data_IF_802568437974
#
_entry.id   IF_802568437974
#
_cell.length_a   1.000
_cell.length_b   1.000
_cell.length_c   1.000
_cell.angle_alpha   90.00
_cell.angle_beta   90.00
_cell.angle_gamma   90.00
#
_symmetry.space_group_name_H-M   'P 1'
#
loop_
_entity.id
_entity.type
_entity.pdbx_description
1 polymer ?
#
# COMPACT_ATOMS: atom_id res chain seq x y z
N UNK A 1 18.63 -6.05 -18.64
CA UNK A 1 18.27 -4.69 -18.91
C UNK A 1 18.39 -4.11 -20.27
N UNK A 2 17.85 -3.61 -20.56
CA UNK A 2 17.65 -3.06 -21.99
C UNK A 2 18.09 -1.85 -22.01
N UNK A 3 19.72 -1.88 -22.95
CA UNK A 3 20.36 -0.72 -22.78
C UNK A 3 19.59 1.12 -23.34
N UNK A 4 19.41 2.01 -23.18
CA UNK A 4 19.30 3.02 -23.11
C UNK A 4 19.44 3.69 -24.01
N UNK A 5 20.40 3.18 -25.20
CA UNK A 5 20.56 3.35 -26.43
C UNK A 5 19.79 2.42 -27.50
N UNK A 6 19.41 1.12 -26.87
CA UNK A 6 18.83 0.46 -27.38
C UNK A 6 17.09 1.41 -27.25
N UNK A 7 16.59 1.69 -26.52
CA UNK A 7 15.22 2.15 -26.11
C UNK A 7 15.26 3.43 -27.18
N UNK A 8 16.32 3.96 -27.34
CA UNK A 8 16.25 5.33 -28.17
C UNK A 8 15.94 4.91 -29.41
N UNK A 9 16.95 3.92 -30.40
CA UNK A 9 16.58 3.33 -31.31
C UNK A 9 15.19 2.79 -31.66
N UNK A 10 14.89 1.74 -30.82
CA UNK A 10 13.61 1.66 -31.02
C UNK A 10 12.43 2.81 -31.32
N UNK A 11 12.66 3.66 -30.84
CA UNK A 11 11.63 4.75 -31.05
C UNK A 11 11.43 5.33 -32.27
N UNK A 12 12.57 5.10 -32.85
CA UNK A 12 12.89 5.82 -34.74
C UNK A 12 11.94 4.61 -35.09
N UNK A 13 12.37 3.71 -35.11
CA UNK A 13 11.77 2.26 -35.68
C UNK A 13 10.49 2.10 -35.94
N UNK A 14 9.85 1.90 -34.20
CA UNK A 14 8.08 2.39 -33.82
C UNK A 14 8.03 3.28 -35.13
N UNK A 15 8.06 4.73 -34.64
CA UNK A 15 7.25 5.79 -35.94
C UNK A 15 7.54 5.47 -36.97
N UNK A 16 8.60 4.78 -37.39
CA UNK A 16 8.60 4.72 -38.84
C UNK A 16 7.11 3.54 -39.24
N UNK A 17 7.09 2.84 -38.62
CA UNK A 17 6.46 1.15 -38.46
C UNK A 17 4.98 1.67 -38.18
N UNK A 18 4.68 3.07 -37.13
CA UNK A 18 3.38 2.95 -37.13
C UNK A 18 2.63 4.13 -38.40
N UNK A 19 3.55 5.09 -38.41
CA UNK A 19 3.31 5.93 -39.67
C UNK A 19 2.76 5.07 -40.83
N UNK A 20 4.17 4.08 -41.23
CA UNK A 20 3.56 3.05 -42.48
C UNK A 20 2.10 1.80 -42.17
N UNK A 21 1.85 1.77 -40.88
CA UNK A 21 0.62 1.25 -40.22
C UNK A 21 -0.67 2.05 -40.74
N UNK A 22 -0.46 3.11 -40.04
CA UNK A 22 -1.68 4.18 -40.40
C UNK A 22 -1.58 4.55 -41.83
N UNK A 23 -0.62 4.40 -42.73
CA UNK A 23 -0.92 4.50 -44.34
C UNK A 23 -1.60 3.17 -44.99
N UNK A 24 -1.07 1.86 -44.62
CA UNK A 24 -2.06 0.97 -44.97
C UNK A 24 -3.45 0.67 -44.57
N UNK A 25 -3.39 0.95 -43.26
CA UNK A 25 -4.82 1.24 -42.35
C UNK A 25 -5.50 2.21 -43.91
N UNK A 26 -5.30 3.04 -43.57
CA UNK A 26 -5.75 4.19 -44.81
C UNK A 26 -6.35 3.97 -46.06
N UNK A 27 -5.24 3.48 -46.83
CA UNK A 27 -5.26 2.72 -48.02
C UNK A 27 -6.72 1.51 -47.95
N UNK A 28 -6.20 0.97 -47.18
CA UNK A 28 -7.20 -0.38 -47.04
C UNK A 28 -9.10 0.31 -46.80
N UNK A 29 -9.38 1.07 -46.17
CA UNK A 29 -10.04 1.48 -45.77
C UNK A 29 -10.95 2.23 -47.07
N UNK A 30 -9.95 2.93 -47.68
CA UNK A 30 -10.02 3.60 -49.11
C UNK A 30 -10.63 2.43 -49.96
N UNK A 31 -10.34 1.65 -50.11
CA UNK A 31 -10.40 -0.09 -50.82
C UNK A 31 -12.00 -0.40 -50.72
N UNK A 32 -11.99 -0.19 -48.98
CA UNK A 32 -13.29 -1.23 -48.22
C UNK A 32 -14.33 0.07 -49.46
N UNK A 33 -14.21 1.56 -49.04
CA UNK A 33 -15.60 2.02 -49.09
C UNK A 33 -15.74 2.28 -50.73
N UNK A 34 -14.75 1.86 -51.72
CA UNK A 34 -14.51 1.47 -53.17
C UNK A 34 -15.54 0.36 -53.38
N UNK A 35 -15.36 -0.43 -52.49
CA UNK A 35 -15.90 -1.84 -52.79
C UNK A 35 -17.33 -1.71 -52.18
N UNK A 36 -17.88 -0.94 -51.23
CA UNK A 36 -19.22 -0.88 -50.87
C UNK A 36 -20.00 0.19 -52.14
N UNK A 37 -19.29 1.33 -52.03
CA UNK A 37 -20.05 1.96 -53.93
C UNK A 37 -19.94 0.68 -54.82
N UNK A 38 -19.12 -0.09 -55.65
CA UNK A 38 -19.43 -1.46 -56.48
C UNK A 38 -19.92 -2.38 -55.97
N UNK A 39 -20.59 -2.57 -54.88
CA UNK A 39 -22.02 -3.29 -54.50
C UNK A 39 -23.25 -2.40 -54.61
N UNK A 40 -23.02 -1.24 -54.50
CA UNK A 40 -24.57 -0.66 -55.00
C UNK A 40 -24.52 -0.25 -56.56
N UNK A 41 -23.29 -0.14 -57.15
CA UNK A 41 -23.34 -0.50 -58.42
C UNK A 41 -23.52 -2.07 -58.96
N UNK A 42 -23.80 -2.73 -58.27
CA UNK A 42 -24.42 -4.53 -58.77
C UNK A 42 -25.85 -4.16 -58.83
N UNK A 43 -26.33 -3.40 -58.01
CA UNK A 43 -28.09 -3.13 -58.41
C UNK A 43 -28.16 -2.57 -59.64
N UNK A 44 -27.25 -1.83 -60.53
CA UNK A 44 -27.19 -1.42 -61.46
C UNK A 44 -27.13 -2.35 -62.93
N UNK A 45 -26.10 -3.20 -62.50
CA UNK A 45 -25.86 -4.46 -62.95
C UNK A 45 -26.78 -5.48 -63.41
N UNK A 46 -27.51 -5.53 -62.42
CA UNK A 46 -28.79 -6.14 -62.32
C UNK A 46 -30.17 -6.06 -63.62
N UNK A 47 -29.98 -4.48 -63.52
CA UNK A 47 -30.87 -3.53 -64.24
C UNK A 47 -30.48 -3.98 -65.83
N UNK A 48 -28.83 -3.72 -66.34
CA UNK A 48 -28.15 -4.08 -67.32
C UNK A 48 -28.20 -5.08 -67.86
N UNK A 49 -28.09 -6.06 -66.96
CA UNK A 49 -28.42 -7.62 -67.33
C UNK A 49 -29.63 -7.64 -67.70
N UNK A 50 -30.78 -7.14 -67.46
CA UNK A 50 -32.16 -7.07 -67.89
C UNK A 50 -32.34 -5.95 -69.18
N UNK A 51 -31.53 -5.76 -69.26
CA UNK A 51 -31.55 -4.65 -70.62
C UNK A 51 -30.64 -5.50 -71.26
N UNK A 52 -29.67 -6.61 -71.39
CA UNK A 52 -28.82 -7.06 -72.18
C UNK A 52 -29.70 -8.72 -72.46
N UNK A 53 -30.42 -9.20 -71.46
CA UNK A 53 -31.41 -10.00 -72.20
C UNK A 53 -32.87 -9.37 -72.85
N UNK A 54 -33.29 -7.59 -72.68
CA UNK A 54 -34.31 -7.54 -73.94
C UNK A 54 -33.27 -6.92 -75.34
N UNK A 55 -32.19 -7.01 -75.28
CA UNK A 55 -30.91 -6.85 -76.06
C UNK A 55 -30.92 -8.49 -76.83
N UNK A 56 -30.63 -8.95 -76.41
CA UNK A 56 -30.63 -10.58 -77.25
C UNK A 56 -32.04 -11.22 -77.39
N UNK A 57 -33.04 -10.74 -76.86
CA UNK A 57 -33.81 -10.82 -78.10
C UNK A 57 -34.39 -9.65 -79.27
N UNK A 58 -33.32 -9.29 -79.38
CA UNK A 58 -33.14 -8.08 -80.67
C UNK A 58 -31.86 -8.39 -81.65
N UNK A 59 -31.50 -9.42 -81.83
CA UNK A 59 -30.06 -9.74 -82.00
C UNK A 59 -29.64 -9.54 -83.39
N UNK A 60 -31.07 -8.59 -83.93
CA UNK A 60 -30.55 -8.65 -85.84
C UNK A 60 -30.24 -7.43 -86.55
N UNK A 61 -29.52 -6.45 -85.29
CA UNK A 61 -29.16 -4.90 -85.36
C UNK A 61 -27.89 -4.60 -84.62
N UNK A 62 -26.98 -5.67 -84.63
CA UNK A 62 -25.49 -5.60 -84.14
C UNK A 62 -24.78 -5.54 -85.38
N UNK A 63 -24.22 -4.24 -85.50
CA UNK A 63 -22.60 -4.17 -86.18
C UNK A 63 -21.46 -4.19 -85.57
N UNK A 64 -20.16 -4.68 -85.66
CA UNK A 64 -19.03 -4.82 -85.44
C UNK A 64 -18.20 -3.67 -84.62
N UNK A 65 -19.33 -2.60 -84.81
CA UNK A 65 -18.47 -1.07 -84.43
C UNK A 65 -19.17 -0.90 -82.82
N UNK A 66 -19.77 -1.50 -82.15
CA UNK A 66 -20.73 -1.23 -81.33
C UNK A 66 -20.33 -1.79 -79.79
N UNK A 67 -18.80 -2.53 -80.42
CA UNK A 67 -17.82 -3.08 -79.08
C UNK A 67 -16.58 -2.72 -78.87
N UNK A 68 -16.17 -1.83 -80.04
CA UNK A 68 -14.83 -1.09 -80.25
C UNK A 68 -14.30 0.07 -78.77
N UNK A 69 -15.31 -0.19 -77.98
CA UNK A 69 -14.85 0.93 -76.53
C UNK A 69 -14.45 0.08 -75.09
N UNK A 70 -15.20 -1.15 -75.11
CA UNK A 70 -14.83 -2.15 -73.69
C UNK A 70 -13.47 -2.85 -74.02
N UNK A 71 -12.48 -2.27 -73.40
CA UNK A 71 -10.95 -2.84 -73.83
C UNK A 71 -10.52 -3.52 -71.92
N UNK A 72 -10.62 -4.93 -72.29
CA UNK A 72 -10.15 -5.83 -71.00
C UNK A 72 -8.88 -5.26 -70.07
N UNK A 73 -7.77 -4.43 -70.96
CA UNK A 73 -6.63 -4.40 -70.66
C UNK A 73 -6.83 -3.14 -69.90
N UNK A 74 -7.87 -2.21 -69.78
CA UNK A 74 -7.95 -1.17 -68.41
C UNK A 74 -8.19 -1.39 -67.28
N UNK A 75 -8.79 -2.57 -66.94
CA UNK A 75 -9.26 -3.83 -65.84
C UNK A 75 -7.69 -3.93 -65.00
N UNK A 76 -7.14 -4.57 -66.02
CA UNK A 76 -5.74 -5.20 -65.90
C UNK A 76 -4.81 -4.02 -65.67
N UNK A 77 -4.82 -2.76 -66.19
CA UNK A 77 -3.87 -1.63 -66.05
C UNK A 77 -4.50 -0.59 -64.47
N UNK A 78 -5.71 -0.83 -64.11
CA UNK A 78 -6.45 -0.14 -62.95
C UNK A 78 -5.23 -1.31 -61.67
N UNK A 79 -5.60 -2.64 -61.83
CA UNK A 79 -5.54 -3.37 -61.01
C UNK A 79 -3.82 -3.35 -60.59
N UNK A 80 -2.70 -3.48 -61.96
CA UNK A 80 -1.76 -2.96 -61.78
C UNK A 80 -1.29 -1.68 -61.18
N UNK A 81 -1.93 -1.06 -62.08
CA UNK A 81 -1.78 0.37 -61.39
C UNK A 81 -1.96 0.60 -59.84
N UNK A 82 -3.23 0.32 -59.09
CA UNK A 82 -3.20 -0.25 -57.81
C UNK A 82 -2.01 -1.12 -56.82
N UNK A 83 -1.93 -2.03 -57.69
CA UNK A 83 -0.57 -3.17 -57.01
C UNK A 83 0.68 -2.44 -56.99
N UNK A 84 0.50 -1.46 -57.99
CA UNK A 84 2.16 -0.74 -58.52
C UNK A 84 2.18 0.84 -56.96
N UNK A 85 1.00 1.42 -56.77
CA UNK A 85 0.64 2.16 -55.83
C UNK A 85 1.18 1.81 -54.17
N UNK A 86 0.51 1.05 -53.89
CA UNK A 86 0.50 -0.02 -52.97
C UNK A 86 2.37 -0.79 -52.38
N UNK A 87 2.62 -1.22 -53.68
CA UNK A 87 4.62 -0.91 -53.56
C UNK A 87 5.12 -0.40 -53.43
N UNK A 88 4.58 1.08 -53.81
CA UNK A 88 5.03 2.47 -54.05
C UNK A 88 5.40 3.00 -52.54
N UNK A 89 4.02 2.66 -51.72
CA UNK A 89 3.97 3.27 -50.96
C UNK A 89 4.59 2.43 -49.18
N UNK A 90 4.76 1.26 -49.71
CA UNK A 90 5.54 -0.04 -49.13
C UNK A 90 7.20 -0.04 -49.89
N UNK A 91 7.70 1.10 -49.43
CA UNK A 91 8.71 1.66 -49.12
C UNK A 91 9.15 0.54 -48.17
N UNK A 92 9.87 -0.26 -49.08
CA UNK A 92 10.68 -1.53 -48.13
C UNK A 92 11.71 -0.76 -47.68
N UNK A 93 11.93 -0.58 -46.04
CA UNK A 93 13.10 -0.22 -45.16
C UNK A 93 13.99 -1.50 -45.58
N UNK A 94 15.00 -1.25 -45.70
CA UNK A 94 15.92 -2.66 -46.14
C UNK A 94 16.88 -3.04 -44.67
N UNK A 95 16.69 -4.49 -44.65
CA UNK A 95 17.76 -4.95 -42.86
C UNK A 95 18.72 -5.33 -43.62
N UNK A 96 20.10 -4.71 -43.68
CA UNK A 96 21.16 -5.06 -44.00
C UNK A 96 21.67 -5.58 -42.47
N UNK A 97 21.30 -4.36 -41.33
CA UNK A 97 21.82 -4.66 -39.84
C UNK A 97 21.46 -4.06 -39.55
N UNK A 98 21.69 -3.98 -38.05
CA UNK A 98 20.70 -2.95 -36.78
C UNK A 98 20.80 -1.76 -37.02
N UNK A 99 22.07 -1.34 -37.33
CA UNK A 99 22.39 0.01 -37.23
C UNK A 99 21.86 0.93 -38.60
N UNK A 100 22.27 0.04 -39.75
CA UNK A 100 21.33 0.52 -41.16
C UNK A 100 19.93 0.81 -40.95
N UNK A 101 19.27 -0.48 -40.19
CA UNK A 101 17.88 -0.28 -40.20
C UNK A 101 17.67 0.88 -39.20
N UNK A 102 18.56 1.02 -38.29
CA UNK A 102 17.69 2.22 -37.56
C UNK A 102 18.18 3.49 -38.52
N UNK A 103 19.02 3.74 -39.01
CA UNK A 103 19.41 4.41 -39.56
C UNK A 103 18.49 4.97 -40.58
N UNK A 104 17.84 4.06 -41.74
CA UNK A 104 17.01 4.15 -42.34
C UNK A 104 15.34 4.58 -41.64
N UNK A 105 15.52 3.97 -41.27
CA UNK A 105 13.91 4.17 -40.08
C UNK A 105 14.42 5.72 -39.58
N UNK A 106 14.69 6.56 -39.39
CA UNK A 106 15.19 7.78 -38.78
C UNK A 106 15.34 8.83 -40.09
N UNK A 107 15.52 8.24 -41.31
CA UNK A 107 15.78 9.23 -42.47
C UNK A 107 14.38 9.09 -43.06
N UNK A 108 13.86 7.82 -42.88
CA UNK A 108 11.80 8.06 -43.39
C UNK A 108 11.05 8.52 -42.74
N UNK A 109 11.61 8.57 -41.33
CA UNK A 109 10.81 9.49 -40.33
C UNK A 109 11.06 10.90 -40.72
N UNK A 110 12.43 12.20 -41.16
CA UNK A 110 12.73 13.07 -40.81
C UNK A 110 12.08 13.78 -42.10
N UNK A 111 12.26 12.43 -43.51
CA UNK A 111 11.39 12.69 -45.14
C UNK A 111 10.15 12.78 -44.85
N UNK A 112 9.39 11.96 -43.74
CA UNK A 112 8.06 12.38 -43.48
C UNK A 112 7.09 13.60 -42.72
N UNK A 113 8.46 14.43 -42.09
CA UNK A 113 8.12 15.23 -41.41
C UNK A 113 7.75 14.46 -39.43
N UNK A 114 8.11 13.60 -39.40
CA UNK A 114 8.05 12.94 -38.49
C UNK A 114 9.15 13.35 -37.15
N UNK A 115 8.75 12.99 -36.11
CA UNK A 115 10.04 13.20 -35.02
C UNK A 115 10.29 11.88 -34.64
N UNK A 116 11.55 11.36 -34.77
CA UNK A 116 12.38 10.14 -34.34
C UNK A 116 12.16 9.48 -33.20
N UNK A 117 12.56 10.70 -32.35
CA UNK A 117 12.29 10.89 -31.04
C UNK A 117 10.91 10.74 -30.13
N UNK A 118 10.28 10.83 -31.17
CA UNK A 118 8.78 10.80 -30.19
C UNK A 118 8.31 10.31 -28.86
N UNK A 119 7.96 10.94 -28.36
CA UNK A 119 7.66 9.60 -26.46
C UNK A 119 6.46 8.51 -26.78
N UNK A 120 6.79 7.50 -26.68
CA UNK A 120 6.07 6.40 -26.53
C UNK A 120 4.64 6.52 -26.62
N UNK A 121 3.86 7.45 -25.48
CA UNK A 121 2.31 7.62 -25.78
C UNK A 121 1.95 7.98 -26.84
N UNK A 122 2.40 8.56 -28.05
CA UNK A 122 2.30 9.01 -29.38
C UNK A 122 2.06 7.98 -30.53
N UNK A 123 2.08 6.73 -29.74
CA UNK A 123 1.90 5.33 -30.34
C UNK A 123 0.84 4.52 -29.76
N UNK A 124 -0.02 5.39 -28.74
CA UNK A 124 -0.92 4.31 -28.06
C UNK A 124 -2.54 5.27 -29.05
N UNK A 125 -3.13 3.93 -29.31
CA UNK A 125 -4.75 4.35 -29.79
C UNK A 125 -5.55 4.86 -28.99
N UNK A 126 -6.36 5.51 -28.79
CA UNK A 126 -7.59 6.37 -28.83
C UNK A 126 -7.91 4.67 -27.61
N UNK A 127 -8.33 3.28 -28.26
CA UNK A 127 -8.18 2.55 -27.37
C UNK A 127 -7.47 1.90 -26.65
N UNK A 128 -6.34 2.19 -26.73
CA UNK A 128 -4.98 2.10 -25.57
C UNK A 128 -5.33 2.76 -24.52
N UNK A 129 -5.20 4.10 -24.50
CA UNK A 129 -5.51 4.95 -23.61
C UNK A 129 -7.22 4.73 -22.71
N UNK A 130 -8.05 4.00 -23.26
CA UNK A 130 -9.26 3.59 -22.36
C UNK A 130 -8.73 2.48 -22.20
N UNK A 131 -8.18 2.00 -22.25
CA UNK A 131 -7.80 0.55 -21.90
C UNK A 131 -6.76 1.12 -20.06
N UNK A 132 -6.02 1.57 -20.78
CA UNK A 132 -5.24 2.62 -19.30
C UNK A 132 -6.38 3.16 -18.48
N UNK A 133 -6.94 4.08 -18.89
CA UNK A 133 -8.15 4.50 -17.95
C UNK A 133 -8.86 3.77 -17.24
N UNK A 134 -9.29 2.79 -18.02
CA UNK A 134 -10.45 1.58 -17.43
C UNK A 134 -9.84 0.83 -16.09
N UNK A 135 -7.95 0.67 -16.14
CA UNK A 135 -7.44 -0.24 -15.43
C UNK A 135 -7.06 0.52 -14.43
N UNK A 136 -6.52 1.73 -14.83
CA UNK A 136 -6.55 2.86 -13.60
C UNK A 136 -7.56 3.05 -12.51
N UNK A 137 -8.98 3.41 -13.55
CA UNK A 137 -10.43 2.96 -12.62
C UNK A 137 -10.49 1.91 -11.62
N UNK A 138 -10.35 0.76 -11.90
CA UNK A 138 -10.32 -0.80 -11.32
C UNK A 138 -9.32 -0.38 -10.51
N UNK A 139 -8.33 -0.23 -10.39
CA UNK A 139 -7.06 0.00 -9.43
C UNK A 139 -7.61 0.69 -8.07
N UNK A 140 -8.30 1.83 -8.67
CA UNK A 140 -8.41 3.07 -7.39
C UNK A 140 -10.08 2.21 -7.03
N UNK A 141 -11.02 1.77 -7.53
CA UNK A 141 -12.04 1.06 -7.38
C UNK A 141 -11.97 0.23 -6.10
N UNK A 142 -10.79 -0.85 -6.13
CA UNK A 142 -10.41 -1.90 -4.96
C UNK A 142 -10.14 -0.94 -3.94
N UNK A 143 -10.02 0.10 -3.48
CA UNK A 143 -9.51 0.98 -2.63
C UNK A 143 -10.83 1.71 -1.93
N UNK A 144 -11.79 2.22 -3.04
CA UNK A 144 -13.13 3.21 -2.87
C UNK A 144 -13.87 2.20 -1.73
N UNK A 145 -14.55 3.49 -1.10
CA UNK A 145 -15.41 2.99 0.23
C UNK A 145 -16.77 3.14 -0.43
N UNK A 146 -17.79 2.47 0.04
CA UNK A 146 -18.77 2.57 0.59
C UNK A 146 -19.89 3.40 1.31
N UNK A 147 -20.98 2.89 0.93
CA UNK A 147 -21.79 3.76 2.36
C UNK A 147 -21.71 2.83 3.20
N UNK A 148 -22.00 2.04 3.51
CA UNK A 148 -21.61 1.37 4.38
C UNK A 148 -20.04 0.96 5.00
N UNK A 149 -19.16 1.00 4.64
CA UNK A 149 -17.84 1.51 4.59
C UNK A 149 -17.95 2.43 5.45
N UNK A 150 -18.10 3.44 5.03
CA UNK A 150 -18.00 5.04 5.81
C UNK A 150 -18.88 4.83 7.12
N UNK A 151 -20.22 3.96 7.13
CA UNK A 151 -21.24 3.87 8.15
C UNK A 151 -20.17 3.05 9.47
N UNK A 152 -19.85 1.94 8.94
CA UNK A 152 -18.89 0.95 9.99
C UNK A 152 -17.88 1.83 10.49
N UNK A 153 -17.50 2.54 9.91
CA UNK A 153 -15.86 3.21 10.13
C UNK A 153 -16.03 4.15 11.62
N UNK A 154 -16.99 5.25 11.08
CA UNK A 154 -18.10 6.28 12.06
C UNK A 154 -18.18 5.72 13.15
N UNK A 155 -19.11 4.15 12.84
CA UNK A 155 -19.19 3.50 14.08
C UNK A 155 -18.93 3.24 14.97
N UNK A 156 -17.94 2.52 14.51
CA UNK A 156 -16.40 2.04 15.29
C UNK A 156 -15.33 2.92 15.89
N UNK A 157 -15.61 3.92 15.26
CA UNK A 157 -14.46 5.35 16.14
C UNK A 157 -15.73 5.87 17.19
N UNK A 158 -16.74 5.94 16.57
CA UNK A 158 -17.79 6.81 17.62
C UNK A 158 -18.22 5.45 19.13
N UNK A 159 -18.23 4.57 18.82
CA UNK A 159 -18.46 3.70 19.92
C UNK A 159 -17.23 4.14 20.79
N UNK A 160 -16.29 3.73 19.98
CA UNK A 160 -14.71 3.30 20.82
C UNK A 160 -14.60 5.00 21.61
N UNK A 161 -14.78 5.62 21.16
CA UNK A 161 -14.93 7.16 21.76
C UNK A 161 -15.96 6.86 23.01
N UNK A 162 -17.13 6.57 23.02
CA UNK A 162 -17.82 6.39 24.06
C UNK A 162 -17.42 5.27 25.15
N UNK A 163 -16.61 4.21 24.40
CA UNK A 163 -16.16 3.44 25.46
C UNK A 163 -14.90 4.00 26.02
N UNK A 164 -14.47 4.83 26.27
CA UNK A 164 -12.94 5.85 26.18
C UNK A 164 -13.58 6.41 27.52
N UNK A 165 -14.64 7.45 26.93
CA UNK A 165 -15.32 8.32 28.27
C UNK A 165 -16.08 7.80 29.37
N UNK A 166 -16.64 6.93 29.17
CA UNK A 166 -17.84 6.03 29.80
C UNK A 166 -16.88 4.77 30.49
N UNK A 167 -16.29 4.03 29.88
CA UNK A 167 -15.68 3.07 30.94
C UNK A 167 -14.26 2.85 31.17
N UNK A 168 -13.72 3.83 30.02
CA UNK A 168 -12.10 4.15 30.50
C UNK A 168 -12.06 5.17 31.37
N UNK A 169 -12.19 6.25 31.08
CA UNK A 169 -12.14 7.56 31.32
C UNK A 169 -10.42 7.96 32.10
N UNK A 170 -10.34 7.76 33.22
CA UNK A 170 -9.22 8.13 33.91
C UNK A 170 -8.28 7.11 34.80
N UNK A 171 -7.64 6.93 35.22
CA UNK A 171 -7.12 5.62 36.27
C UNK A 171 -7.90 5.54 37.45
N UNK A 172 -8.39 7.24 37.98
CA UNK A 172 -9.40 7.13 39.13
C UNK A 172 -10.63 7.21 38.70
N UNK A 173 -11.16 6.89 37.87
CA UNK A 173 -12.90 6.91 37.24
C UNK A 173 -12.61 5.18 36.82
N UNK A 174 -12.03 4.43 36.23
CA UNK A 174 -12.14 3.84 35.94
C UNK A 174 -12.47 2.72 36.42
N UNK A 175 -13.55 1.90 36.41
CA UNK A 175 -14.06 0.70 37.21
C UNK A 175 -13.10 -0.15 36.75
N UNK A 176 -12.44 -0.96 35.74
CA UNK A 176 -11.66 -1.84 35.21
C UNK A 176 -10.35 -1.44 35.69
N UNK A 177 -9.95 -0.45 35.65
CA UNK A 177 -8.95 0.01 36.45
C UNK A 177 -8.41 -0.27 38.10
N UNK A 178 -9.78 0.17 38.32
CA UNK A 178 -10.39 -0.59 40.00
C UNK A 178 -10.26 -1.61 40.56
N UNK A 179 -10.93 -2.37 39.42
CA UNK A 179 -10.84 -4.07 39.97
C UNK A 179 -9.19 -4.48 39.60
N UNK A 180 -8.73 -4.14 38.35
CA UNK A 180 -7.45 -4.58 38.73
C UNK A 180 -6.58 -4.70 39.45
N UNK A 181 -6.67 -3.25 39.91
CA UNK A 181 -5.79 -2.89 41.69
C UNK A 181 -6.49 -3.72 42.97
N UNK A 182 -7.43 -4.44 42.55
CA UNK A 182 -7.63 -5.33 43.55
C UNK A 182 -7.51 -6.12 44.20
N UNK A 183 -6.34 -6.69 42.91
CA UNK A 183 -5.71 -8.26 42.92
C UNK A 183 -3.91 -7.57 43.20
N UNK A 184 -4.14 -7.31 44.41
CA UNK A 184 -2.36 -6.20 44.94
C UNK A 184 -1.65 -7.13 46.36
N UNK A 185 -0.64 -7.07 46.14
CA UNK A 185 0.30 -7.71 46.72
C UNK A 185 0.16 -7.16 48.52
N UNK A 186 -0.38 -6.02 48.72
CA UNK A 186 -0.78 -5.93 50.14
C UNK A 186 -2.35 -5.94 51.29
N UNK A 187 -2.54 -7.05 50.50
CA UNK A 187 -3.72 -7.69 51.28
C UNK A 187 -3.56 -8.29 52.57
N UNK A 188 -4.00 -8.56 53.74
CA UNK A 188 -3.65 -9.12 54.57
C UNK A 188 -4.02 -10.72 54.88
N UNK A 189 -3.09 -11.31 55.46
CA UNK A 189 -3.01 -12.80 54.99
C UNK A 189 -4.69 -13.57 55.70
N UNK A 190 -4.93 -14.00 54.46
CA UNK A 190 -6.26 -14.61 54.94
C UNK A 190 -7.29 -14.15 54.15
N UNK A 191 -6.86 -12.95 53.20
CA UNK A 191 -7.35 -12.61 52.14
C UNK A 191 -7.12 -12.20 51.16
N UNK A 192 -6.12 -13.14 50.96
CA UNK A 192 -5.20 -12.62 49.84
C UNK A 192 -5.60 -13.83 48.60
N UNK A 193 -6.06 -13.47 47.27
CA UNK A 193 -6.12 -14.16 46.15
C UNK A 193 -5.14 -15.01 45.39
N UNK A 194 -5.36 -15.65 44.92
CA UNK A 194 -4.32 -16.96 44.30
C UNK A 194 -2.89 -16.06 43.62
N UNK A 195 -3.45 -14.92 42.68
CA UNK A 195 -2.31 -14.03 42.18
C UNK A 195 -1.31 -13.27 42.85
N UNK A 196 -2.25 -12.62 44.04
CA UNK A 196 -1.29 -12.31 45.01
C UNK A 196 -0.37 -12.84 45.32
N UNK A 197 -0.77 -13.40 46.16
CA UNK A 197 0.15 -14.93 46.88
C UNK A 197 1.50 -15.62 45.74
N UNK A 198 0.89 -15.90 44.42
CA UNK A 198 2.02 -16.34 43.38
C UNK A 198 2.99 -14.52 43.57
N UNK A 199 2.40 -13.34 43.20
CA UNK A 199 3.10 -12.58 42.88
C UNK A 199 3.91 -12.27 44.01
N UNK A 200 3.52 -12.61 45.17
CA UNK A 200 4.58 -12.20 46.39
C UNK A 200 5.41 -13.15 47.01
N UNK A 201 5.51 -14.91 45.87
CA UNK A 201 6.57 -15.28 45.89
C UNK A 201 7.75 -14.84 45.04
N UNK A 202 7.29 -14.53 44.22
CA UNK A 202 7.90 -13.99 42.75
C UNK A 202 8.97 -12.89 43.70
N UNK A 203 8.33 -11.81 44.36
CA UNK A 203 8.96 -10.65 44.68
C UNK A 203 10.02 -11.49 45.08
N UNK A 204 9.80 -12.10 45.88
CA UNK A 204 10.87 -12.60 47.43
C UNK A 204 11.67 -13.57 46.71
N UNK A 205 11.86 -13.87 45.30
CA UNK A 205 12.40 -14.97 44.78
C UNK A 205 13.01 -13.96 43.54
N UNK A 206 12.80 -13.79 42.51
CA UNK A 206 13.11 -12.86 41.65
C UNK A 206 13.95 -12.01 42.00
N UNK A 207 14.47 -11.32 42.79
CA UNK A 207 15.34 -9.81 43.00
C UNK A 207 16.26 -9.56 41.90
N UNK A 208 16.38 -8.64 41.39
CA UNK A 208 16.81 -8.23 40.51
C UNK A 208 17.78 -6.82 41.17
N UNK A 209 19.15 -6.17 40.23
CA UNK A 209 19.73 -5.11 40.66
C UNK A 209 19.42 -3.70 40.37
N UNK A 210 18.56 -3.65 39.70
CA UNK A 210 17.91 -2.48 38.62
C UNK A 210 16.68 -2.07 40.37
N UNK A 211 16.48 -3.06 40.46
CA UNK A 211 15.12 -2.11 41.94
C UNK A 211 15.86 -1.80 42.91
N UNK A 212 17.59 -1.65 42.63
CA UNK A 212 18.16 -0.57 43.98
C UNK A 212 17.51 0.43 43.50
N UNK A 213 17.52 1.89 44.44
CA UNK A 213 17.15 2.69 44.43
C UNK A 213 18.61 4.39 44.11
N UNK A 214 19.66 3.66 43.49
CA UNK A 214 20.86 4.20 42.90
C UNK A 214 20.86 5.10 42.13
N UNK A 215 19.61 5.54 41.43
CA UNK A 215 19.97 6.40 40.60
C UNK A 215 19.23 8.44 40.91
N UNK A 216 19.63 9.02 40.97
CA UNK A 216 19.30 10.05 41.28
C UNK A 216 17.76 10.62 41.20
N UNK A 217 16.38 10.86 42.19
CA UNK A 217 15.40 11.18 41.79
C UNK A 217 14.02 9.91 42.12
N UNK A 218 15.07 8.65 42.43
CA UNK A 218 14.04 7.26 42.20
C UNK A 218 13.57 7.47 44.11
N UNK A 219 12.67 6.66 43.49
CA UNK A 219 12.37 6.98 45.58
C UNK A 219 11.11 5.72 44.99
N UNK A 220 10.48 4.91 46.12
CA UNK A 220 9.54 3.65 46.52
C UNK A 220 8.74 3.44 45.39
N UNK A 221 8.29 4.78 44.64
CA UNK A 221 7.25 4.94 44.05
C UNK A 221 7.48 5.54 42.87
N UNK A 222 8.80 5.53 42.60
CA UNK A 222 9.58 6.27 41.21
C UNK A 222 10.20 5.23 40.49
N UNK A 223 11.19 5.00 41.23
CA UNK A 223 12.51 3.80 40.35
C UNK A 223 11.39 2.45 39.11
N UNK A 224 10.34 2.34 39.80
CA UNK A 224 9.71 1.61 38.05
C UNK A 224 9.93 2.08 36.96
N UNK A 225 10.04 3.75 37.26
CA UNK A 225 9.29 4.22 35.70
C UNK A 225 10.69 4.57 35.49
N UNK A 226 11.96 5.06 36.21
CA UNK A 226 12.88 5.60 36.14
C UNK A 226 13.69 4.16 35.86
N UNK A 227 13.90 3.40 35.77
CA UNK A 227 14.84 1.73 35.70
C UNK A 227 13.80 0.96 34.74
N UNK A 228 14.17 1.44 33.38
CA UNK A 228 14.04 -0.01 31.85
C UNK A 228 13.69 -1.40 32.41
N UNK A 229 14.24 -1.20 33.44
CA UNK A 229 13.95 -2.92 33.69
C UNK A 229 13.00 -3.44 34.06
N UNK A 230 12.16 -2.08 34.56
CA UNK A 230 10.55 -2.72 34.68
C UNK A 230 9.27 -2.09 33.61
N UNK A 231 10.21 -1.83 32.47
CA UNK A 231 9.20 -1.73 31.39
C UNK A 231 8.38 -3.14 31.18
N UNK A 232 7.64 -3.38 30.73
CA UNK A 232 7.22 -4.29 30.23
C UNK A 232 7.61 -5.06 28.83
N UNK A 233 8.08 -4.15 27.52
CA UNK A 233 8.87 -4.13 26.71
C UNK A 233 10.34 -3.95 26.63
N UNK A 234 11.17 -2.93 27.15
CA UNK A 234 11.94 -2.72 27.28
C UNK A 234 12.39 -3.60 28.36
N UNK A 235 12.10 -3.73 29.61
CA UNK A 235 12.99 -4.92 30.49
C UNK A 235 13.43 -5.84 29.74
N UNK A 236 12.67 -6.93 28.94
CA UNK A 236 13.67 -8.11 28.05
C UNK A 236 14.63 -7.66 27.20
N UNK A 237 14.89 -6.22 27.35
CA UNK A 237 16.43 -6.17 26.31
C UNK A 237 17.25 -5.15 27.37
N UNK A 238 16.85 -4.33 27.96
CA UNK A 238 17.42 -3.44 29.50
C UNK A 238 17.72 -4.50 30.57
N UNK A 239 16.69 -4.99 31.26
CA UNK A 239 16.45 -5.46 32.34
C UNK A 239 17.42 -7.13 32.56
N UNK A 240 16.67 -7.96 31.76
CA UNK A 240 18.14 -8.86 31.06
C UNK A 240 19.86 -8.74 31.10
N UNK A 241 20.08 -7.51 30.91
CA UNK A 241 21.51 -7.10 30.69
C UNK A 241 21.88 -6.33 31.88
N UNK A 242 20.55 -5.93 32.30
CA UNK A 242 21.38 -5.38 33.77
C UNK A 242 21.27 -6.37 34.64
N UNK A 243 20.46 -7.36 34.96
CA UNK A 243 20.71 -8.25 35.68
C UNK A 243 21.79 -9.33 35.46
N UNK A 244 22.20 -9.56 34.14
CA UNK A 244 23.71 -10.15 33.76
C UNK A 244 24.58 -9.19 34.41
N UNK A 245 24.55 -8.25 34.31
CA UNK A 245 25.97 -6.87 34.56
C UNK A 245 25.99 -6.52 35.91
N UNK A 246 24.93 -6.63 36.57
CA UNK A 246 24.86 -6.69 37.96
C UNK A 246 24.22 -4.37 37.95
N UNK A 247 23.81 -4.07 37.12
CA UNK A 247 23.43 -2.62 36.55
C UNK A 247 22.38 -2.44 36.30
N UNK A 248 21.86 -0.96 37.03
CA UNK A 248 20.77 -0.25 36.52
C UNK A 248 20.80 0.47 35.50
N UNK A 249 19.55 0.61 34.23
CA UNK A 249 19.94 1.29 32.94
C UNK A 249 18.66 1.90 32.86
N UNK A 250 18.52 3.12 32.96
CA UNK A 250 17.60 3.91 32.98
C UNK A 250 17.70 5.53 32.77
N UNK A 251 16.49 6.53 33.62
CA UNK A 251 16.65 7.82 33.54
C UNK A 251 16.65 8.35 35.21
N UNK A 252 18.01 9.14 35.44
CA UNK A 252 17.77 10.36 36.54
C UNK A 252 17.45 10.95 36.67
N UNK A 253 16.48 11.51 37.92
CA UNK A 253 15.58 12.97 37.60
C UNK A 253 16.18 13.82 38.66
N UNK A 254 16.57 14.84 38.10
CA UNK A 254 17.02 16.20 38.52
C UNK A 254 15.85 16.61 39.03
N UNK A 255 15.67 16.91 40.04
CA UNK A 255 14.24 17.29 40.70
C UNK A 255 14.36 19.50 40.93
N UNK A 256 15.77 20.00 40.69
CA UNK A 256 15.77 21.26 40.72
C UNK A 256 15.91 21.88 39.26
N UNK A 257 16.39 21.59 38.61
CA UNK A 257 16.27 21.05 36.88
C UNK A 257 15.05 21.03 36.38
N UNK A 258 14.69 19.73 37.06
CA UNK A 258 13.42 19.23 36.06
C UNK A 258 13.97 18.45 34.82
N UNK A 259 15.07 18.09 34.61
CA UNK A 259 15.49 17.52 33.51
C UNK A 259 15.98 16.04 33.91
N UNK A 260 15.39 14.32 33.06
CA UNK A 260 16.06 13.51 32.89
C UNK A 260 17.02 13.42 32.66
N UNK A 261 17.56 12.58 32.65
CA UNK A 261 19.18 11.81 31.87
C UNK A 261 19.42 10.48 32.18
N UNK A 262 19.39 10.24 31.15
CA UNK A 262 20.23 8.51 30.58
C UNK A 262 21.15 8.10 31.16
N UNK A 263 21.47 7.03 32.14
CA UNK A 263 22.01 6.82 33.01
C UNK A 263 22.41 5.00 32.95
N UNK A 264 23.63 4.80 32.87
CA UNK A 264 23.70 3.40 33.59
C UNK A 264 24.55 3.47 34.96
N UNK A 265 24.30 2.61 35.89
CA UNK A 265 24.77 2.60 36.93
C UNK A 265 25.22 1.16 37.57
N UNK A 266 26.43 0.51 38.48
CA UNK A 266 26.34 -0.36 38.90
C UNK A 266 25.89 -0.25 40.36
N UNK A 267 25.05 -1.68 40.44
CA UNK A 267 24.71 -1.61 41.67
C UNK A 267 25.60 -3.14 42.51
N UNK A 268 26.16 -4.11 41.43
CA UNK A 268 26.80 -5.33 42.13
C UNK A 268 27.63 -5.59 41.70
N UNK A 269 29.11 -5.64 41.93
CA UNK A 269 30.39 -6.15 41.57
C UNK A 269 30.49 -7.07 41.26
N UNK A 270 29.77 -8.31 41.51
CA UNK A 270 29.65 -9.88 41.65
C UNK A 270 28.91 -10.66 41.11
N UNK A 271 28.41 -9.91 40.02
CA UNK A 271 27.28 -11.10 38.89
C UNK A 271 27.61 -11.57 37.96
N UNK A 272 27.35 -13.19 38.08
CA UNK A 272 27.71 -14.25 37.34
C UNK A 272 26.27 -14.81 36.77
N UNK A 273 25.18 -14.60 36.12
CA UNK A 273 23.91 -15.18 36.10
C UNK A 273 23.91 -15.45 34.52
N UNK A 274 23.83 -16.07 34.41
CA UNK A 274 23.15 -16.47 32.63
C UNK A 274 22.21 -16.08 32.40
N UNK A 275 21.99 -16.39 31.04
CA UNK A 275 21.24 -15.94 30.20
C UNK A 275 19.56 -16.11 30.58
N UNK A 276 19.58 -17.59 30.62
CA UNK A 276 18.16 -18.41 30.64
C UNK A 276 17.92 -17.86 31.91
N UNK A 277 18.72 -17.46 32.96
CA UNK A 277 18.14 -17.48 34.38
C UNK A 277 17.92 -16.09 34.39
N UNK A 278 18.38 -15.14 33.73
CA UNK A 278 18.16 -13.80 33.73
C UNK A 278 16.96 -13.84 33.12
N UNK A 279 16.64 -14.15 32.43
CA UNK A 279 15.33 -14.14 31.16
C UNK A 279 14.04 -14.90 32.63
N UNK A 280 14.53 -15.36 33.17
CA UNK A 280 12.99 -16.15 34.27
C UNK A 280 13.18 -15.71 35.11
N UNK A 281 14.50 -14.69 35.86
CA UNK A 281 14.47 -13.76 36.97
C UNK A 281 13.35 -12.54 36.76
N UNK A 282 13.48 -11.79 35.33
CA UNK A 282 13.17 -10.84 34.69
C UNK A 282 11.77 -11.20 34.66
N UNK A 283 11.33 -12.26 33.86
CA UNK A 283 9.52 -12.59 34.32
C UNK A 283 9.35 -12.41 35.05
N UNK A 284 9.87 -13.34 36.02
CA UNK A 284 9.07 -13.23 37.59
C UNK A 284 8.76 -12.33 38.21
N UNK A 285 10.21 -11.63 37.95
CA UNK A 285 10.05 -9.69 38.57
C UNK A 285 9.13 -9.05 38.19
N UNK A 286 9.18 -8.90 36.75
CA UNK A 286 8.30 -8.21 36.31
C UNK A 286 6.48 -8.69 36.20
N UNK A 287 6.27 -9.79 36.43
CA UNK A 287 4.85 -10.48 37.31
C UNK A 287 4.56 -10.07 38.45
N UNK A 288 5.45 -10.10 39.05
CA UNK A 288 5.24 -9.62 40.95
C UNK A 288 5.09 -8.26 41.00
N UNK A 289 5.73 -7.02 40.18
CA UNK A 289 5.10 -5.88 40.14
C UNK A 289 4.17 -5.52 39.45
N UNK A 290 3.58 -6.01 38.00
CA UNK A 290 2.19 -6.13 38.19
C UNK A 290 0.87 -6.06 39.91
N UNK A 291 1.06 -6.81 40.47
CA UNK A 291 0.70 -7.08 41.38
C UNK A 291 0.76 -5.60 42.85
N UNK A 292 2.17 -4.99 42.28
CA UNK A 292 1.85 -4.25 43.48
C UNK A 292 1.20 -2.50 43.76
N UNK A 293 1.18 -2.05 44.51
CA UNK A 293 0.59 -0.73 44.79
C UNK A 293 0.73 0.27 43.56
N UNK A 294 1.78 0.21 43.01
CA UNK A 294 2.36 1.16 42.16
C UNK A 294 2.51 0.35 40.43
N UNK A 295 2.39 -1.04 40.54
CA UNK A 295 2.37 -1.37 39.04
C UNK A 295 3.68 -1.15 38.26
N UNK A 296 3.44 -2.03 37.25
CA UNK A 296 4.32 -1.69 35.86
C UNK A 296 4.43 -0.15 35.22
N UNK A 297 5.04 0.30 34.86
CA UNK A 297 4.95 1.78 33.75
C UNK A 297 4.09 0.78 32.25
N UNK A 298 3.36 1.82 31.61
CA UNK A 298 2.72 1.39 30.60
C UNK A 298 3.95 1.16 29.43
N UNK A 299 4.05 -0.08 28.53
CA UNK A 299 4.98 -0.17 27.10
C UNK A 299 5.49 0.97 26.61
N UNK A 300 6.79 0.99 26.60
CA UNK A 300 7.12 2.08 26.10
C UNK A 300 7.50 3.18 26.44
N UNK A 301 6.50 3.70 27.61
CA UNK A 301 5.96 5.04 28.27
C UNK A 301 7.47 5.31 29.24
N UNK A 302 8.37 4.27 29.48
CA UNK A 302 9.23 5.19 30.29
C UNK A 302 10.48 5.38 29.46
N UNK A 303 10.41 5.38 28.42
CA UNK A 303 11.54 6.16 27.19
C UNK A 303 10.96 7.41 26.76
N UNK A 304 9.72 8.06 27.57
CA UNK A 304 9.36 9.24 27.32
C UNK A 304 10.12 10.27 28.37
N UNK A 305 10.78 9.73 29.47
CA UNK A 305 11.61 10.63 30.35
C UNK A 305 12.54 11.24 28.97
N UNK A 306 13.19 10.18 27.95
CA UNK A 306 14.24 10.79 27.81
C UNK A 306 14.10 12.76 27.26
N UNK A 307 12.84 12.77 26.75
CA UNK A 307 11.69 13.81 26.05
C UNK A 307 11.90 14.80 26.81
N UNK A 308 13.33 16.08 27.55
CA UNK A 308 13.26 17.02 28.12
C UNK A 308 12.22 18.51 27.13
N UNK A 309 11.43 18.08 26.33
CA UNK A 309 10.90 19.40 25.29
C UNK A 309 9.28 19.72 25.68
N UNK A 310 9.04 20.81 25.52
CA UNK A 310 7.94 21.24 25.62
C UNK A 310 7.94 21.65 27.16
N UNK A 311 6.75 22.97 27.12
CA UNK A 311 6.06 22.97 28.68
C UNK A 311 4.44 23.03 29.11
N UNK A 312 4.17 22.01 29.80
CA UNK A 312 2.62 21.74 29.67
C UNK A 312 1.88 21.71 30.70
N UNK A 313 0.91 22.35 30.88
CA UNK A 313 0.50 22.73 32.57
C UNK A 313 0.99 23.35 33.14
N UNK A 314 -0.11 23.55 34.37
CA UNK A 314 0.58 25.16 35.34
C UNK A 314 2.02 25.10 35.71
N UNK A 315 2.71 24.10 35.80
CA UNK A 315 4.28 23.95 36.48
C UNK A 315 5.22 24.38 35.30
N UNK A 316 4.75 24.04 34.09
CA UNK A 316 5.65 24.26 32.57
C UNK A 316 6.54 22.85 32.54
N UNK A 317 6.03 21.95 32.63
CA UNK A 317 6.67 20.38 32.36
C UNK A 317 7.19 19.77 31.25
N UNK A 318 8.08 19.20 31.15
CA UNK A 318 8.37 18.45 30.04
C UNK A 318 7.76 17.21 29.85
N UNK A 319 7.86 16.68 28.42
CA UNK A 319 7.23 15.68 28.18
C UNK A 319 7.40 14.63 28.87
N UNK A 320 8.72 14.33 29.00
CA UNK A 320 9.25 13.28 30.85
C UNK A 320 8.79 13.49 31.89
N UNK A 321 8.55 14.62 31.92
CA UNK A 321 7.75 15.52 33.62
C UNK A 321 6.36 14.63 33.44
N UNK A 322 5.90 15.22 32.48
CA UNK A 322 4.22 14.78 32.09
C UNK A 322 4.09 12.91 32.48
N UNK A 323 4.92 13.02 31.59
CA UNK A 323 5.11 10.87 31.53
C UNK A 323 5.06 10.25 32.90
N UNK A 324 6.39 11.02 33.68
CA UNK A 324 6.28 10.91 34.97
C UNK A 324 5.37 11.16 36.20
N UNK A 325 4.59 12.25 36.17
CA UNK A 325 3.49 12.47 36.81
C UNK A 325 2.45 11.58 36.55
N UNK A 326 2.16 11.28 35.12
CA UNK A 326 1.20 10.34 35.34
C UNK A 326 0.71 8.97 35.79
N UNK A 327 2.46 8.03 35.64
CA UNK A 327 2.79 7.24 36.22
C UNK A 327 2.69 7.24 37.89
N UNK A 328 3.08 8.35 38.66
CA UNK A 328 3.16 8.46 39.70
C UNK A 328 1.49 8.52 40.22
N UNK A 329 0.81 9.21 39.19
CA UNK A 329 -1.15 9.49 39.76
C UNK A 329 -1.61 8.06 39.04
N UNK A 330 -0.80 6.74 39.00
CA UNK A 330 -1.81 5.92 38.65
C UNK A 330 -1.84 5.20 37.21
N UNK A 331 -1.42 6.39 36.39
CA UNK A 331 -1.05 5.46 35.10
C UNK A 331 -0.16 4.88 34.87
N UNK A 332 -0.64 3.63 35.08
CA UNK A 332 0.30 2.10 35.24
C UNK A 332 -0.09 0.86 34.11
N UNK A 333 0.23 0.27 33.61
CA UNK A 333 -0.02 -1.31 33.11
C UNK A 333 -1.43 -1.44 32.87
N UNK A 334 -2.04 -1.33 34.22
CA UNK A 334 -3.24 -2.19 34.39
C UNK A 334 -4.69 -0.82 33.86
N UNK A 335 -3.95 0.42 33.88
CA UNK A 335 -4.43 1.45 33.24
C UNK A 335 -4.67 1.28 31.48
N UNK A 336 -3.49 1.12 31.38
CA UNK A 336 -2.91 0.89 30.01
C UNK A 336 -3.88 -0.48 29.42
N UNK A 337 -3.91 -1.59 29.63
CA UNK A 337 -4.68 -2.79 29.24
C UNK A 337 -5.89 -2.41 29.56
N UNK A 338 -6.67 -1.63 30.38
CA UNK A 338 -8.34 -1.00 30.60
C UNK A 338 -8.18 0.06 28.98
N UNK A 339 -7.13 0.77 29.03
CA UNK A 339 -7.41 1.32 27.72
C UNK A 339 -7.61 0.70 26.66
N UNK A 340 -6.69 -0.02 26.18
CA UNK A 340 -6.71 -1.11 25.51
C UNK A 340 -8.03 -1.66 24.66
N UNK A 341 -8.85 -1.70 25.79
CA UNK A 341 -10.66 -1.87 25.09
C UNK A 341 -10.65 -0.92 23.93
N UNK A 342 -10.25 0.27 24.08
CA UNK A 342 -11.21 1.50 23.52
C UNK A 342 -10.54 1.23 21.89
N UNK A 343 -9.39 0.73 21.45
CA UNK A 343 -8.98 0.24 19.95
C UNK A 343 -9.51 -1.33 19.83
N UNK A 344 -9.66 -2.24 21.00
CA UNK A 344 -10.42 -3.41 20.91
C UNK A 344 -11.52 -3.07 20.09
N UNK A 345 -12.50 -2.06 20.50
CA UNK A 345 -13.41 -2.31 19.76
C UNK A 345 -13.36 -1.63 18.69
N UNK A 346 -12.42 -0.99 17.89
CA UNK A 346 -12.86 -0.70 16.64
C UNK A 346 -12.31 -1.34 16.00
N UNK A 347 -11.03 -2.41 16.12
CA UNK A 347 -10.63 -3.87 15.52
C UNK A 347 -11.83 -4.42 15.66
N UNK A 348 -12.52 -5.23 16.77
CA UNK A 348 -13.47 -6.34 16.76
C UNK A 348 -15.02 -5.68 15.74
N UNK A 349 -15.32 -4.46 16.07
CA UNK A 349 -16.27 -4.02 14.76
C UNK A 349 -16.58 -4.38 13.67
N UNK A 350 -14.68 -3.78 13.02
CA UNK A 350 -14.36 -3.28 11.70
C UNK A 350 -13.97 -4.89 11.54
N UNK A 351 -13.59 -5.57 11.91
CA UNK A 351 -13.54 -7.14 11.57
C UNK A 351 -14.39 -8.04 11.11
N UNK A 352 -15.63 -7.68 12.55
CA UNK A 352 -16.75 -8.61 12.62
C UNK A 352 -17.57 -8.24 10.70
N UNK A 353 -17.12 -6.62 11.02
CA UNK A 353 -17.66 -6.17 9.29
C UNK A 353 -17.26 -6.73 8.48
N UNK A 354 -16.15 -6.71 8.07
CA UNK A 354 -15.19 -7.06 6.77
C UNK A 354 -15.40 -8.38 6.30
N UNK A 355 -14.94 -9.16 7.51
CA UNK A 355 -15.92 -10.77 7.80
C UNK A 355 -16.82 -11.19 6.95
N UNK A 356 -18.23 -11.03 7.44
CA UNK A 356 -19.18 -10.95 7.64
C UNK A 356 -19.17 -10.46 6.31
N UNK A 357 -18.95 -9.35 5.65
CA UNK A 357 -19.28 -8.43 4.13
C UNK A 357 -18.46 -9.88 3.10
N UNK A 358 -17.46 -9.89 3.30
CA UNK A 358 -16.70 -10.98 2.67
C UNK A 358 -17.55 -12.47 2.07
N UNK A 359 -18.02 -12.51 3.48
CA UNK A 359 -18.60 -14.35 3.51
C UNK A 359 -19.80 -13.90 2.94
N UNK A 360 -20.44 -12.64 2.86
CA UNK A 360 -21.89 -12.01 2.22
C UNK A 360 -21.73 -12.27 0.68
N UNK A 361 -20.38 -11.82 -0.07
CA UNK A 361 -20.33 -11.07 -1.29
C UNK A 361 -19.76 -12.68 -2.20
N UNK A 362 -18.80 -13.56 -1.33
CA UNK A 362 -18.02 -14.75 -1.90
C UNK A 362 -18.49 -16.34 -1.42
N UNK A 363 -19.29 -16.00 -0.12
CA UNK A 363 -19.36 -17.60 0.51
C UNK A 363 -18.55 -17.66 1.16
N UNK A 364 -17.33 -17.26 0.85
CA UNK A 364 -16.05 -18.37 1.83
C UNK A 364 -15.68 -17.68 3.11
N UNK A 365 -15.36 -18.30 4.00
CA UNK A 365 -14.97 -18.08 5.69
C UNK A 365 -13.49 -18.19 5.03
N UNK A 366 -12.71 -18.31 4.60
CA UNK A 366 -11.30 -18.06 4.09
C UNK A 366 -10.88 -16.99 3.94
N UNK A 367 -10.81 -15.74 4.99
CA UNK A 367 -10.60 -14.47 4.75
C UNK A 367 -8.97 -13.58 4.87
N UNK A 368 -8.03 -13.41 3.93
CA UNK A 368 -6.71 -12.72 4.42
C UNK A 368 -7.09 -10.99 4.00
N UNK A 369 -7.56 -10.86 5.74
CA UNK A 369 -7.52 -9.40 6.44
C UNK A 369 -6.23 -8.74 6.09
N UNK A 370 -5.13 -8.92 5.95
CA UNK A 370 -3.94 -8.72 5.73
C UNK A 370 -3.80 -7.64 4.51
N UNK A 371 -3.71 -8.46 3.22
CA UNK A 371 -4.42 -8.19 2.00
C UNK A 371 -5.03 -7.23 1.75
N UNK A 372 -6.23 -7.01 2.40
CA UNK A 372 -7.45 -6.61 1.67
C UNK A 372 -7.20 -5.16 1.50
N UNK A 373 -7.35 -4.28 0.56
CA UNK A 373 -7.45 -2.96 -0.29
C UNK A 373 -7.49 -1.72 0.88
N UNK A 374 -8.88 -2.29 0.74
CA UNK A 374 -9.54 -1.12 1.85
C UNK A 374 -9.54 -1.24 3.30
N UNK A 375 -9.42 -1.98 4.20
CA UNK A 375 -9.65 -2.70 5.23
C UNK A 375 -8.42 -1.38 6.25
N UNK A 376 -7.11 -1.20 6.04
CA UNK A 376 -6.11 -0.57 6.15
C UNK A 376 -6.33 0.83 6.49
N UNK A 377 -7.32 1.40 5.41
CA UNK A 377 -7.46 2.83 5.52
C UNK A 377 -8.69 2.93 6.06
N UNK A 378 -9.45 1.86 6.44
CA UNK A 378 -10.60 1.87 7.27
C UNK A 378 -10.10 2.20 8.97
N UNK A 379 -9.27 0.91 9.15
CA UNK A 379 -8.70 1.46 10.62
C UNK A 379 -8.07 3.11 10.78
N UNK A 380 -7.44 3.06 9.75
CA UNK A 380 -6.86 4.09 10.39
C UNK A 380 -8.00 5.67 10.84
N UNK A 381 -9.06 5.97 9.77
CA UNK A 381 -9.54 6.77 9.85
C UNK A 381 -10.88 6.30 11.29
N UNK A 382 -11.07 4.96 11.25
CA UNK A 382 -11.95 4.53 12.87
C UNK A 382 -10.77 5.05 14.52
N UNK A 383 -9.64 5.28 14.32
CA UNK A 383 -8.46 4.98 15.10
C UNK A 383 -8.50 6.41 14.96
N UNK A 384 -8.61 7.25 13.75
CA UNK A 384 -8.48 8.58 13.55
C UNK A 384 -9.19 9.27 14.57
N UNK A 385 -10.82 9.00 14.07
CA UNK A 385 -11.76 10.06 15.16
C UNK A 385 -11.92 9.24 16.35
N UNK A 386 -11.43 8.05 16.92
CA UNK A 386 -11.45 7.87 18.18
C UNK A 386 -10.22 8.61 19.16
N UNK A 387 -8.86 8.83 18.38
CA UNK A 387 -7.96 9.91 19.14
C UNK A 387 -8.38 10.77 18.99
N UNK A 388 -9.04 12.20 17.71
CA UNK A 388 -10.03 12.80 17.90
C UNK A 388 -10.43 13.23 19.19
N UNK A 389 -11.26 12.04 19.28
CA UNK A 389 -12.24 12.24 20.53
C UNK A 389 -11.85 12.12 21.97
N UNK A 390 -10.46 11.44 21.69
CA UNK A 390 -9.99 11.08 23.39
C UNK A 390 -9.24 12.39 23.25
N UNK A 391 -8.92 13.79 21.87
CA UNK A 391 -7.94 14.77 21.96
C UNK A 391 -8.79 15.94 22.70
N UNK A 392 -10.38 15.30 22.33
CA UNK A 392 -11.54 16.14 22.64
C UNK A 392 -11.77 15.89 24.63
N UNK A 393 -11.81 14.96 24.66
CA UNK A 393 -11.90 14.68 26.04
C UNK A 393 -10.44 15.00 26.98
N UNK A 394 -9.21 14.94 26.39
CA UNK A 394 -8.21 15.68 27.37
C UNK A 394 -8.71 17.44 27.47
N UNK A 395 -9.14 18.14 26.77
CA UNK A 395 -8.98 19.32 26.35
C UNK A 395 -10.88 19.65 27.42
N UNK A 396 -11.58 18.61 27.17
CA UNK A 396 -12.87 19.15 28.31
C UNK A 396 -12.57 19.02 29.58
N UNK A 397 -11.29 18.04 29.49
CA UNK A 397 -10.85 17.68 30.86
C UNK A 397 -9.66 18.62 31.70
N UNK A 398 -9.76 20.45 30.86
CA UNK A 398 -8.74 20.88 31.24
C UNK A 398 -7.50 20.90 31.22
N UNK A 399 -7.08 20.08 29.93
CA UNK A 399 -5.67 19.43 29.56
C UNK A 399 -5.10 18.04 30.41
N UNK A 400 -5.85 17.84 31.45
CA UNK A 400 -5.33 16.69 32.00
C UNK A 400 -4.67 15.27 31.72
N UNK A 401 -3.71 15.10 31.99
CA UNK A 401 -2.62 13.88 31.11
C UNK A 401 -2.97 12.89 31.39
N UNK A 402 -3.81 12.31 32.23
CA UNK A 402 -4.38 11.23 33.20
C UNK A 402 -5.77 11.01 31.77
N UNK A 403 -5.93 11.89 31.27
CA UNK A 403 -7.04 11.78 30.62
C UNK A 403 -6.65 11.03 28.85
N UNK A 404 -5.83 11.01 28.54
CA UNK A 404 -5.03 10.88 27.84
C UNK A 404 -5.28 9.20 27.46
N UNK A 405 -5.92 8.54 26.17
CA UNK A 405 -6.47 7.26 25.85
C UNK A 405 -4.48 6.75 25.21
N UNK A 406 -3.32 6.20 25.84
CA UNK A 406 -2.34 5.96 25.00
C UNK A 406 -2.21 4.24 24.48
N UNK A 407 -3.56 3.32 24.86
CA UNK A 407 -3.70 2.76 23.70
C UNK A 407 -3.71 2.73 22.36
N UNK A 408 -4.98 3.85 22.84
CA UNK A 408 -5.65 3.67 21.46
C UNK A 408 -4.06 5.19 20.33
N UNK A 409 -3.96 5.77 20.86
CA UNK A 409 -2.97 6.83 20.11
C UNK A 409 -1.83 5.54 19.94
N UNK A 410 -1.57 4.45 20.08
CA UNK A 410 -0.48 3.67 19.84
C UNK A 410 -0.77 2.97 18.52
N UNK A 411 -2.62 2.44 18.81
CA UNK A 411 -3.48 1.82 17.60
C UNK A 411 -2.94 2.82 16.63
N UNK A 412 -3.56 4.16 16.73
CA UNK A 412 -3.64 5.24 15.74
C UNK A 412 -2.35 5.14 14.83
N UNK A 413 -1.04 5.86 15.16
CA UNK A 413 0.24 5.56 15.21
C UNK A 413 0.30 4.33 14.53
N UNK A 414 0.42 3.34 14.87
CA UNK A 414 0.20 1.88 14.10
C UNK A 414 -0.18 1.95 12.75
N UNK A 415 -1.05 2.59 12.52
CA UNK A 415 -2.17 2.57 11.10
C UNK A 415 -1.06 3.77 10.32
N UNK A 416 -1.15 4.82 11.28
CA UNK A 416 -0.73 6.14 10.28
C UNK A 416 0.93 6.21 9.67
N UNK A 417 1.90 5.09 10.48
CA UNK A 417 3.05 5.18 10.17
C UNK A 417 3.33 4.80 8.52
N UNK A 418 2.76 3.74 8.49
CA UNK A 418 2.98 2.81 6.97
C UNK A 418 1.89 3.09 6.09
N UNK A 419 0.95 3.93 6.42
CA UNK A 419 0.18 4.43 5.51
C UNK A 419 0.80 6.17 4.90
N UNK A 420 1.35 6.72 6.28
CA UNK A 420 1.98 7.96 5.42
C UNK A 420 3.03 7.27 4.58
N UNK A 421 4.02 6.08 4.75
CA UNK A 421 4.75 5.37 3.75
C UNK A 421 4.66 5.24 2.61
N UNK A 422 2.73 5.06 2.26
CA UNK A 422 2.60 4.94 1.35
C UNK A 422 2.21 5.65 0.78
N UNK A 423 1.71 6.96 1.35
CA UNK A 423 1.14 7.88 0.65
C UNK A 423 2.72 8.70 -0.10
N UNK A 424 3.63 8.50 0.81
CA UNK A 424 4.56 10.08 0.35
C UNK A 424 5.82 8.79 -0.57
N UNK A 425 5.84 7.46 -0.44
CA UNK A 425 7.08 6.77 -1.39
C UNK A 425 6.39 5.60 -2.28
N UNK A 426 5.02 4.87 -1.74
CA UNK A 426 4.83 3.38 -2.37
C UNK A 426 3.59 3.40 -3.29
N UNK A 427 3.25 4.80 -3.45
CA UNK A 427 1.83 4.71 -3.97
C UNK A 427 1.81 5.19 -5.34
N UNK A 428 3.22 5.51 -6.35
CA UNK A 428 3.37 5.40 -7.56
C UNK A 428 4.47 4.58 -8.19
N UNK A 429 5.16 3.79 -7.35
CA UNK A 429 5.73 2.37 -7.64
C UNK A 429 4.54 1.52 -7.86
N UNK A 430 3.39 1.18 -6.62
CA UNK A 430 2.71 0.00 -6.48
C UNK A 430 1.43 0.41 -7.23
N UNK A 431 1.20 0.99 -7.80
CA UNK A 431 0.62 1.77 -8.87
C UNK A 431 0.83 1.09 -10.80
N UNK A 432 2.45 1.24 -10.64
CA UNK A 432 3.64 1.38 -11.80
C UNK A 432 3.01 -0.58 -11.65
N UNK A 433 3.51 -1.35 -10.62
CA UNK A 433 4.05 -2.97 -10.29
C UNK A 433 2.32 -3.42 -11.11
N UNK A 434 1.34 -2.72 -10.33
CA UNK A 434 0.23 -3.21 -10.94
C UNK A 434 0.07 -2.79 -12.16
N UNK A 435 0.41 -1.80 -13.03
CA UNK A 435 0.17 -1.78 -14.43
C UNK A 435 1.17 -2.75 -15.02
N UNK A 436 2.07 -2.90 -14.88
CA UNK A 436 3.06 -4.04 -15.58
C UNK A 436 2.90 -4.98 -15.44
N UNK A 437 2.14 -6.04 -14.07
CA UNK A 437 1.00 -6.97 -14.02
C UNK A 437 0.15 -7.38 -14.71
N UNK A 438 -0.56 -6.41 -14.73
CA UNK A 438 -1.37 -6.82 -15.59
C UNK A 438 -1.55 -6.47 -17.61
N UNK A 439 -0.41 -5.85 -17.92
CA UNK A 439 0.48 -5.84 -19.26
C UNK A 439 0.74 -7.59 -19.24
N UNK A 440 1.72 -8.14 -18.66
CA UNK A 440 2.15 -9.17 -18.58
C UNK A 440 1.16 -10.41 -19.64
N UNK A 441 -0.19 -10.58 -19.61
CA UNK A 441 -0.59 -11.04 -20.42
C UNK A 441 -0.77 -10.44 -22.26
N UNK A 442 -0.67 -9.36 -22.42
CA UNK A 442 -0.39 -8.35 -23.51
C UNK A 442 0.55 -8.56 -24.14
N UNK A 443 1.71 -8.71 -23.30
CA UNK A 443 3.00 -9.21 -23.93
C UNK A 443 3.30 -10.96 -24.49
N UNK A 444 2.44 -11.58 -23.90
CA UNK A 444 2.79 -13.39 -24.07
C UNK A 444 1.76 -12.77 -25.32
N UNK A 445 0.73 -12.03 -25.71
CA UNK A 445 -0.23 -12.63 -26.62
C UNK A 445 0.59 -11.75 -27.65
N UNK A 446 1.54 -10.34 -27.64
CA UNK A 446 2.13 -10.12 -28.23
C UNK A 446 3.29 -10.88 -29.21
N UNK A 447 3.99 -11.33 -28.15
CA UNK A 447 4.56 -12.67 -28.40
C UNK A 447 4.46 -13.68 -29.58
N UNK A 448 3.05 -14.38 -28.95
CA UNK A 448 2.43 -15.64 -29.76
C UNK A 448 2.14 -15.03 -31.04
N UNK A 449 1.44 -13.77 -31.29
CA UNK A 449 1.29 -12.91 -32.55
C UNK A 449 2.33 -13.05 -33.16
N UNK A 450 3.38 -12.54 -32.60
CA UNK A 450 5.01 -11.99 -33.47
C UNK A 450 5.18 -13.41 -34.04
N UNK A 451 5.11 -14.89 -33.51
CA UNK A 451 5.57 -15.66 -33.74
C UNK A 451 4.67 -16.52 -34.72
N UNK A 452 3.28 -16.13 -34.31
CA UNK A 452 2.70 -16.53 -35.99
C UNK A 452 2.71 -16.02 -36.98
N UNK A 453 2.99 -14.67 -37.13
CA UNK A 453 3.26 -13.52 -38.13
C UNK A 453 4.61 -13.86 -38.96
N UNK A 454 5.78 -14.23 -38.16
CA UNK A 454 7.02 -14.43 -38.36
C UNK A 454 7.30 -15.94 -39.46
N UNK A 455 5.60 -17.11 -38.40
CA UNK A 455 5.95 -18.18 -39.14
C UNK A 455 5.32 -18.30 -40.33
N UNK A 456 4.12 -17.24 -40.72
CA UNK A 456 3.66 -16.64 -42.25
C UNK A 456 4.65 -16.11 -43.01
N UNK A 457 5.59 -15.55 -42.84
CA UNK A 457 6.56 -14.53 -43.61
C UNK A 457 7.86 -15.73 -43.57
N UNK A 458 8.40 -16.40 -43.08
CA UNK A 458 9.29 -17.23 -43.44
C UNK A 458 8.74 -18.55 -43.90
N UNK A 459 7.84 -18.59 -44.19
CA UNK A 459 7.56 -19.73 -45.38
C UNK A 459 7.38 -18.85 -46.84
N UNK A 460 7.05 -17.97 -46.90
CA UNK A 460 7.56 -17.46 -47.81
C UNK A 460 9.31 -17.01 -48.67
N UNK A 461 9.54 -17.60 -49.22
CA UNK A 461 11.06 -17.29 -49.93
C UNK A 461 10.83 -16.34 -50.43
N UNK A 462 11.35 -15.03 -49.62
CA UNK A 462 11.92 -13.61 -50.44
C UNK A 462 13.34 -13.96 -51.23
N UNK A 463 13.29 -13.44 -52.83
CA UNK A 463 14.21 -13.70 -53.31
C UNK A 463 15.14 -13.01 -52.68
N UNK A 464 16.58 -13.11 -52.38
CA UNK A 464 17.43 -12.41 -51.62
C UNK A 464 17.86 -11.51 -53.30
N UNK A 465 17.72 -9.75 -52.75
CA UNK A 465 18.28 -9.20 -54.32
C UNK A 465 19.83 -9.39 -54.09
N UNK A 466 20.41 -9.60 -54.91
CA UNK A 466 22.40 -10.13 -54.50
C UNK A 466 22.62 -9.07 -55.10
N UNK A 467 23.03 -7.83 -54.62
CA UNK A 467 23.79 -6.66 -55.33
C UNK A 467 24.63 -6.70 -56.78
#
# INVERSE_FOLDING_TARGET
MISDNLVIELRAILQAQNHLLQRLSDSISEIEAKFVNISQESSQLQALEQMMAELENSIDFLEDEDLADFNPDEIYQIYDRHQNAIKRDLQAIGFTDWQSFVQQCQIYDLQNGLDPLAPYEVFLTEADLQLLANEKKSYDAQFAWDKWDYLFVGASGVLAALTDVLLVGTPQTSPLTAWMKEFNTTAKAGQIDWFSQWARDLEKTCKVPYDAQTMVGMSGSSHRFQSLGHDPVLGFVFGILDIMRGTVTGFSYDKLTSVHSFVTHPVSSDVSINLIEAILKQIGHLISDVGTPMGLPAPFMTLMQGINIGSFGDKGRSVGEVARWMYLNGYDLRHFIASGITPAVVEIVLRAYIMTRHYSEHGEVKFDLASHPKYRSMLLMAHGIAATANAGKVILMGGNPLAINYAEYMAFIRYLIPSLKYWLFDQQRLRLEHMEKINESGWNDLLDNSDRLLGAIAKQDFPIITL
#
